data_IF_848840495534
#
_entry.id   IF_848840495534
#
_cell.length_a   1.000
_cell.length_b   1.000
_cell.length_c   1.000
_cell.angle_alpha   90.00
_cell.angle_beta   90.00
_cell.angle_gamma   90.00
#
_symmetry.space_group_name_H-M   'P 1'
#
loop_
_entity.id
_entity.type
_entity.pdbx_description
1 polymer ?
#
# COMPACT_ATOMS: atom_id res chain seq x y z
N UNK A 1 28.97 12.92 16.28
CA UNK A 1 28.19 11.86 15.56
C UNK A 1 26.75 12.44 16.04
N UNK A 2 25.95 12.67 14.73
CA UNK A 2 24.31 12.65 14.35
C UNK A 2 23.89 10.84 15.37
N UNK A 3 23.19 10.95 16.51
CA UNK A 3 22.46 9.87 16.61
C UNK A 3 21.99 9.81 15.35
N UNK A 4 21.84 8.17 14.59
CA UNK A 4 21.20 7.66 13.85
C UNK A 4 19.66 6.91 14.08
N UNK A 5 19.18 7.29 15.26
CA UNK A 5 18.60 6.15 15.90
C UNK A 5 17.08 7.15 15.82
N UNK A 6 17.00 8.03 15.44
CA UNK A 6 15.83 8.91 15.54
C UNK A 6 15.29 9.49 14.37
N UNK A 7 14.77 8.59 13.12
CA UNK A 7 14.12 8.93 11.84
C UNK A 7 13.71 8.00 12.03
N UNK A 8 11.79 8.13 12.63
CA UNK A 8 10.53 7.51 12.53
C UNK A 8 10.39 7.58 11.14
N UNK A 9 9.64 6.15 10.74
CA UNK A 9 9.31 6.20 9.14
C UNK A 9 9.16 6.77 8.62
N UNK A 10 10.03 7.56 7.54
CA UNK A 10 9.52 8.87 6.65
C UNK A 10 8.75 8.46 5.56
N UNK A 11 7.35 8.80 5.86
CA UNK A 11 6.36 8.41 4.56
C UNK A 11 6.48 9.41 3.01
N UNK A 12 7.20 10.14 3.08
CA UNK A 12 7.67 10.69 1.78
C UNK A 12 8.85 9.77 1.31
N UNK A 13 9.35 9.29 1.93
CA UNK A 13 10.15 7.92 1.45
C UNK A 13 10.09 6.87 0.96
N UNK A 14 8.94 6.25 2.05
CA UNK A 14 7.98 5.19 1.42
C UNK A 14 6.87 5.78 -0.07
N UNK A 15 6.40 6.63 0.13
CA UNK A 15 5.48 7.40 -1.32
C UNK A 15 6.52 7.15 -2.17
N UNK A 16 7.66 7.35 -2.24
CA UNK A 16 8.76 7.82 -3.55
C UNK A 16 8.82 6.02 -3.87
N UNK A 17 9.27 5.24 -2.93
CA UNK A 17 9.48 3.61 -3.27
C UNK A 17 8.38 2.84 -3.69
N UNK A 18 7.25 3.33 -3.34
CA UNK A 18 6.24 3.11 -3.42
C UNK A 18 5.92 2.71 -4.94
N UNK A 19 5.84 4.43 -5.42
CA UNK A 19 5.96 5.08 -6.82
C UNK A 19 6.63 3.81 -7.91
N UNK A 20 8.40 3.70 -7.03
CA UNK A 20 9.27 3.19 -7.96
C UNK A 20 9.05 1.51 -8.56
N UNK A 21 8.14 1.20 -7.87
CA UNK A 21 7.38 -0.14 -7.50
C UNK A 21 6.75 -0.19 -8.72
N UNK A 22 5.78 0.71 -9.12
CA UNK A 22 4.52 0.87 -9.43
C UNK A 22 5.00 0.71 -10.86
N UNK A 23 6.14 1.43 -11.00
CA UNK A 23 6.90 1.50 -12.72
C UNK A 23 7.37 -0.09 -12.82
N UNK A 24 7.57 -0.93 -12.22
CA UNK A 24 7.82 -2.64 -12.45
C UNK A 24 6.27 -2.92 -12.97
N UNK A 25 4.92 -2.56 -12.02
CA UNK A 25 3.86 -2.91 -11.77
C UNK A 25 3.02 -2.11 -12.03
N UNK A 26 2.64 -1.74 -13.01
CA UNK A 26 1.40 -0.78 -13.17
C UNK A 26 -0.19 -0.89 -12.55
N UNK A 27 -0.22 -0.38 -11.78
CA UNK A 27 -2.08 0.01 -11.32
C UNK A 27 -2.47 0.41 -12.73
N UNK A 28 -3.90 -0.67 -12.56
CA UNK A 28 -4.82 0.00 -13.33
C UNK A 28 -5.68 0.97 -12.82
N UNK A 29 -5.05 2.45 -12.65
CA UNK A 29 -5.99 3.60 -12.18
C UNK A 29 -7.23 3.81 -13.01
N UNK A 30 -7.76 3.30 -14.23
CA UNK A 30 -8.92 3.53 -15.01
C UNK A 30 -9.43 4.81 -15.02
N UNK A 31 -10.58 5.37 -14.83
CA UNK A 31 -11.32 6.11 -14.97
C UNK A 31 -11.09 7.20 -13.74
N UNK A 32 -10.44 6.75 -12.54
CA UNK A 32 -10.66 7.53 -11.11
C UNK A 32 -10.18 9.10 -11.29
N UNK A 33 -10.80 9.88 -11.12
CA UNK A 33 -10.27 11.40 -10.91
C UNK A 33 -9.51 11.59 -9.57
N UNK A 34 -8.52 11.12 -9.05
CA UNK A 34 -7.58 10.96 -7.97
C UNK A 34 -6.12 11.43 -8.61
N UNK A 35 -5.76 12.06 -7.61
CA UNK A 35 -4.15 12.57 -7.66
C UNK A 35 -3.44 11.59 -7.30
N UNK A 36 -2.37 10.72 -8.20
CA UNK A 36 -1.87 9.74 -7.84
C UNK A 36 -0.99 9.86 -6.52
N UNK A 37 -0.39 11.37 -6.48
CA UNK A 37 0.70 11.47 -5.95
C UNK A 37 0.17 11.45 -4.34
N UNK A 38 -0.91 12.73 -4.41
CA UNK A 38 -1.68 12.87 -3.06
C UNK A 38 -2.61 11.35 -2.76
N UNK A 39 -2.81 10.13 -3.53
CA UNK A 39 -2.87 9.13 -2.85
C UNK A 39 -1.57 8.31 -2.48
N UNK A 40 -0.52 8.34 -3.23
CA UNK A 40 0.29 7.74 -2.56
C UNK A 40 1.04 8.35 -1.21
N UNK A 41 0.90 9.69 -0.82
CA UNK A 41 1.35 10.77 -0.08
C UNK A 41 0.62 10.43 1.26
N UNK A 42 -0.91 10.26 0.98
CA UNK A 42 -1.73 10.17 1.99
C UNK A 42 -1.94 8.80 2.55
N UNK A 43 -1.53 7.70 2.21
CA UNK A 43 -1.35 6.44 2.54
C UNK A 43 0.42 5.61 3.41
N UNK A 44 0.82 6.68 2.44
CA UNK A 44 2.14 6.46 2.81
C UNK A 44 2.19 7.00 4.60
N UNK A 45 1.66 8.26 4.51
CA UNK A 45 1.38 8.76 6.14
C UNK A 45 0.58 7.82 7.03
N UNK A 46 -0.34 7.13 6.57
CA UNK A 46 -0.99 6.26 7.32
C UNK A 46 -0.41 5.43 7.78
N UNK A 47 0.57 4.32 6.87
CA UNK A 47 0.96 3.35 7.13
C UNK A 47 2.50 3.80 7.89
N UNK A 48 3.48 4.90 8.05
CA UNK A 48 4.38 5.57 8.33
C UNK A 48 3.72 6.04 10.30
N UNK A 49 2.76 6.08 10.20
CA UNK A 49 2.08 6.35 11.55
C UNK A 49 1.43 5.34 12.15
N UNK A 50 0.97 3.88 11.60
CA UNK A 50 0.68 2.98 12.05
C UNK A 50 2.02 2.70 12.75
N UNK A 51 3.27 2.21 12.06
CA UNK A 51 4.51 1.50 12.39
C UNK A 51 5.15 2.42 13.63
N UNK A 52 4.97 3.49 13.43
CA UNK A 52 5.35 4.39 14.54
C UNK A 52 4.92 4.53 16.27
N UNK A 53 3.17 3.88 15.82
CA UNK A 53 2.69 3.59 16.79
C UNK A 53 3.21 1.91 17.72
N UNK A 54 3.64 1.27 16.72
CA UNK A 54 3.59 0.55 17.18
C UNK A 54 5.49 0.27 17.78
N UNK A 55 6.52 0.79 17.47
CA UNK A 55 7.73 1.53 18.36
C UNK A 55 7.34 2.44 18.99
N UNK A 56 6.45 3.03 19.69
CA UNK A 56 5.91 3.32 20.29
C UNK A 56 5.27 2.68 21.82
N UNK A 57 4.51 1.78 21.04
CA UNK A 57 3.74 0.80 22.28
C UNK A 57 4.81 -0.52 22.48
N UNK A 58 6.35 -0.70 21.98
CA UNK A 58 7.10 -1.41 22.38
C UNK A 58 7.06 -2.95 21.29
N UNK A 59 6.47 -2.77 20.93
CA UNK A 59 5.82 -4.09 19.33
C UNK A 59 7.60 -4.28 19.10
N UNK A 60 7.64 -5.51 19.30
CA UNK A 60 9.23 -6.40 18.84
C UNK A 60 9.39 -6.18 17.11
N UNK A 61 10.24 -5.74 16.52
CA UNK A 61 10.24 -5.64 15.21
C UNK A 61 10.36 -6.67 14.33
N UNK A 62 9.80 -7.81 14.95
CA UNK A 62 10.18 -9.32 14.08
C UNK A 62 8.13 -9.64 13.90
N UNK A 63 7.82 -8.93 15.35
CA UNK A 63 6.31 -8.67 15.23
C UNK A 63 5.71 -7.93 14.21
N UNK A 64 6.32 -6.63 14.19
CA UNK A 64 5.91 -5.52 12.90
C UNK A 64 5.96 -6.23 12.24
N UNK A 65 7.32 -6.92 11.76
CA UNK A 65 7.31 -7.76 10.12
C UNK A 65 6.32 -8.69 10.53
N UNK A 66 6.03 -9.43 11.37
CA UNK A 66 4.78 -10.64 10.39
C UNK A 66 3.66 -10.05 10.32
N UNK A 67 2.78 -8.37 11.07
CA UNK A 67 2.15 -7.56 10.83
C UNK A 67 2.04 -7.19 9.46
N UNK A 68 3.27 -6.72 8.90
CA UNK A 68 3.72 -6.18 7.99
C UNK A 68 3.13 -7.28 6.88
N UNK A 69 4.08 -8.05 6.38
CA UNK A 69 3.75 -9.29 5.99
C UNK A 69 2.04 -9.79 5.68
N UNK A 70 1.65 -10.22 7.09
CA UNK A 70 0.27 -10.72 6.71
C UNK A 70 -0.63 -9.64 6.34
N UNK A 71 -0.67 -8.44 6.44
CA UNK A 71 -1.00 -7.67 5.72
C UNK A 71 -1.29 -7.43 3.98
N UNK A 72 0.16 -7.68 3.81
CA UNK A 72 0.54 -7.63 2.19
C UNK A 72 -0.19 -8.75 1.97
N UNK A 73 -0.30 -9.62 2.48
CA UNK A 73 -0.93 -11.41 1.69
C UNK A 73 -2.36 -10.98 1.68
N UNK A 74 -2.80 -10.03 2.81
CA UNK A 74 -4.40 -9.97 2.98
C UNK A 74 -4.59 -8.86 1.89
N UNK A 75 -3.86 -7.68 1.53
CA UNK A 75 -3.85 -7.12 0.56
C UNK A 75 -4.16 -7.39 -0.83
N UNK A 76 -2.95 -8.34 -0.97
CA UNK A 76 -2.90 -9.01 -1.92
C UNK A 76 -4.50 -10.39 -2.78
N UNK A 77 -4.76 -10.89 -1.59
CA UNK A 77 -5.69 -11.51 -2.04
C UNK A 77 -7.17 -10.59 -1.81
N UNK A 78 -7.28 -9.46 -1.25
CA UNK A 78 -8.46 -8.63 -2.13
C UNK A 78 -8.40 -8.28 -2.75
N UNK A 79 -7.03 -7.36 -3.64
CA UNK A 79 -6.60 -7.71 -4.96
C UNK A 79 -7.05 -8.41 -6.11
N UNK A 80 -6.70 -9.48 -5.62
CA UNK A 80 -6.90 -10.97 -6.53
C UNK A 80 -8.51 -11.06 -6.47
N UNK A 81 -9.28 -11.09 -5.68
CA UNK A 81 -10.17 -11.10 -5.57
C UNK A 81 -11.25 -9.92 -6.32
N UNK A 82 -10.72 -8.61 -6.23
CA UNK A 82 -11.47 -7.18 -6.82
C UNK A 82 -11.01 -7.61 -8.18
N UNK A 83 -9.87 -7.86 -8.98
CA UNK A 83 -10.07 -8.36 -10.05
C UNK A 83 -10.54 -9.30 -10.66
N UNK A 84 -10.79 -10.28 -10.18
CA UNK A 84 -11.91 -11.55 -10.40
C UNK A 84 -13.23 -10.87 -10.61
N UNK A 85 -13.57 -10.07 -9.61
CA UNK A 85 -14.96 -9.69 -9.46
C UNK A 85 -15.41 -8.37 -10.95
N UNK A 86 -14.30 -7.54 -11.48
CA UNK A 86 -14.23 -6.79 -12.09
C UNK A 86 -13.56 -7.30 -13.76
N UNK A 87 -13.09 -8.69 -13.95
CA UNK A 87 -13.42 -9.39 -15.34
C UNK A 87 -14.80 -9.96 -14.98
N UNK A 88 -15.20 -10.55 -14.09
CA UNK A 88 -16.96 -11.42 -14.81
C UNK A 88 -17.43 -10.43 -14.92
N UNK A 89 -17.88 -8.87 -14.59
CA UNK A 89 -18.43 -7.71 -14.90
C UNK A 89 -18.40 -7.25 -15.93
N UNK A 90 -17.09 -7.31 -16.61
CA UNK A 90 -16.71 -7.13 -18.14
C UNK A 90 -17.30 -8.15 -19.17
N UNK A 91 -17.20 -9.09 -18.20
CA UNK A 91 -17.75 -10.37 -19.19
C UNK A 91 -19.33 -10.51 -19.15
N UNK A 92 -19.94 -9.98 -18.17
CA UNK A 92 -21.70 -9.61 -18.06
C UNK A 92 -22.05 -8.34 -19.03
N UNK A 93 -21.36 -7.09 -19.26
CA UNK A 93 -21.70 -6.28 -19.81
C UNK A 93 -21.37 -6.80 -21.85
N UNK A 94 -20.77 -7.80 -21.68
CA UNK A 94 -19.89 -8.04 -23.37
C UNK A 94 -21.28 -9.20 -23.48
N UNK A 95 -22.17 -10.04 -23.01
CA UNK A 95 -23.28 -10.83 -23.39
C UNK A 95 -24.44 -10.17 -23.67
N UNK A 96 -24.52 -9.26 -23.00
CA UNK A 96 -25.85 -8.51 -22.99
C UNK A 96 -25.90 -7.81 -24.32
N UNK A 97 -24.89 -7.26 -25.02
CA UNK A 97 -24.69 -6.44 -26.11
C UNK A 97 -25.10 -7.42 -27.68
#
# INVERSE_FOLDING_TARGET
MPDTSDRGLDHHTLAALAREVEDADPIAWGGLALDRETVYDLIASQIAELFQGYEQSGVPRDRQMLIALSTVVKLTVENFVLHQRVMRAADAESRDE
#
